data_IF_987366113533
#
_entry.id   IF_987366113533
#
_cell.length_a   1.000
_cell.length_b   1.000
_cell.length_c   1.000
_cell.angle_alpha   90.00
_cell.angle_beta   90.00
_cell.angle_gamma   90.00
#
_symmetry.space_group_name_H-M   'P 1'
#
loop_
_entity.id
_entity.type
_entity.pdbx_description
1 polymer ?
#
# COMPACT_ATOMS: atom_id res chain seq x y z
N UNK A 1 7.64 6.84 -22.11
CA UNK A 1 8.28 5.21 -21.49
C UNK A 1 9.48 5.00 -21.76
N UNK A 2 10.14 4.22 -21.08
CA UNK A 2 11.30 3.74 -20.86
C UNK A 2 11.41 2.51 -21.59
N UNK A 3 11.53 2.75 -23.25
CA UNK A 3 11.72 0.76 -23.67
C UNK A 3 12.99 0.16 -23.06
N UNK A 4 13.14 -0.93 -23.75
CA UNK A 4 13.80 -2.18 -23.15
C UNK A 4 14.23 -2.04 -21.65
N UNK A 5 13.62 -1.70 -20.70
CA UNK A 5 13.76 -1.53 -19.58
C UNK A 5 14.46 -2.99 -18.10
N UNK A 6 14.19 -4.28 -18.94
CA UNK A 6 14.79 -5.24 -18.77
C UNK A 6 13.57 -6.17 -18.07
N UNK A 7 14.13 -7.11 -17.32
CA UNK A 7 13.26 -8.34 -15.99
C UNK A 7 12.47 -7.30 -15.40
N UNK A 8 11.31 -7.68 -14.53
CA UNK A 8 10.70 -6.83 -13.78
C UNK A 8 11.49 -6.33 -12.41
N UNK A 9 12.49 -6.87 -11.96
CA UNK A 9 13.03 -5.97 -10.86
C UNK A 9 13.84 -5.04 -11.07
N UNK A 10 14.42 -5.36 -12.57
CA UNK A 10 15.67 -4.23 -12.96
C UNK A 10 14.65 -3.35 -13.41
N UNK A 11 13.60 -3.45 -14.28
CA UNK A 11 12.76 -2.53 -15.47
C UNK A 11 11.70 -1.78 -14.69
N UNK A 12 11.44 -2.01 -14.07
CA UNK A 12 10.70 -1.28 -12.85
C UNK A 12 11.55 -0.18 -12.05
N UNK A 13 12.96 -0.51 -11.51
CA UNK A 13 13.57 0.87 -11.02
C UNK A 13 14.26 1.45 -11.97
N UNK A 14 14.39 0.56 -13.36
CA UNK A 14 14.88 1.95 -14.36
C UNK A 14 13.32 2.35 -15.00
N UNK A 15 12.33 2.25 -14.98
CA UNK A 15 11.36 3.08 -15.94
C UNK A 15 10.63 3.86 -14.71
N UNK A 16 10.79 3.64 -13.23
CA UNK A 16 10.14 4.15 -12.20
C UNK A 16 11.25 5.57 -12.26
N UNK A 17 12.38 5.56 -11.82
CA UNK A 17 13.70 6.47 -12.27
C UNK A 17 13.61 7.21 -13.33
N UNK A 18 13.32 6.82 -14.91
CA UNK A 18 13.45 7.82 -15.96
C UNK A 18 11.87 8.19 -16.00
N UNK A 19 10.92 7.94 -15.90
CA UNK A 19 9.32 8.12 -16.29
C UNK A 19 9.02 9.01 -14.68
N UNK A 20 9.40 8.48 -13.47
CA UNK A 20 9.28 9.81 -12.11
C UNK A 20 10.19 10.98 -12.11
N UNK A 21 11.23 11.84 -13.23
CA UNK A 21 11.75 12.31 -13.10
C UNK A 21 10.80 13.86 -14.13
N UNK A 22 10.36 12.76 -15.60
CA UNK A 22 9.52 13.89 -16.40
C UNK A 22 8.23 13.93 -15.85
N UNK A 23 7.40 13.32 -15.09
CA UNK A 23 5.99 13.41 -14.27
C UNK A 23 6.07 14.31 -13.49
N UNK A 24 7.36 14.06 -12.58
CA UNK A 24 7.49 15.24 -11.44
C UNK A 24 7.63 16.27 -11.59
N UNK A 25 8.31 16.62 -13.17
CA UNK A 25 8.40 17.84 -14.07
C UNK A 25 7.20 18.35 -14.25
N UNK A 26 6.03 17.64 -14.55
CA UNK A 26 4.85 17.68 -14.96
C UNK A 26 4.90 17.52 -16.66
N UNK A 27 5.68 16.68 -17.05
CA UNK A 27 6.33 16.36 -18.46
C UNK A 27 5.10 14.64 -18.47
N UNK A 28 4.42 14.61 -19.46
CA UNK A 28 4.01 13.16 -20.31
C UNK A 28 2.20 13.22 -19.86
N UNK A 29 1.54 13.39 -20.77
CA UNK A 29 -0.11 13.10 -20.67
C UNK A 29 -0.33 11.35 -20.64
N UNK A 30 0.40 10.44 -20.54
CA UNK A 30 0.25 9.16 -20.76
C UNK A 30 1.69 8.53 -20.46
N UNK A 31 1.37 7.31 -19.88
CA UNK A 31 3.07 6.61 -20.03
C UNK A 31 2.70 5.39 -20.41
N UNK A 32 4.13 4.29 -20.77
CA UNK A 32 3.78 3.13 -20.71
C UNK A 32 5.04 2.65 -20.07
N UNK A 33 5.24 1.71 -19.44
CA UNK A 33 6.40 1.13 -18.84
C UNK A 33 6.37 -0.57 -20.12
N UNK A 34 7.89 -0.54 -20.11
CA UNK A 34 7.90 -1.43 -21.26
C UNK A 34 9.01 -2.87 -20.20
N UNK A 35 8.55 -3.61 -19.93
CA UNK A 35 9.46 -5.14 -18.68
C UNK A 35 9.37 -6.50 -19.93
N UNK A 36 10.04 -7.23 -19.42
CA UNK A 36 10.28 -8.25 -20.33
C UNK A 36 9.40 -9.23 -19.64
N UNK A 37 8.65 -9.57 -19.08
CA UNK A 37 7.25 -9.83 -18.09
C UNK A 37 6.17 -10.03 -19.11
N UNK A 38 4.94 -10.64 -18.39
CA UNK A 38 3.44 -10.80 -18.67
C UNK A 38 2.91 -8.93 -18.70
N UNK A 39 2.36 -8.97 -19.76
CA UNK A 39 1.79 -7.20 -19.88
C UNK A 39 1.33 -6.87 -18.56
N UNK A 40 0.49 -7.01 -17.97
CA UNK A 40 -0.03 -7.07 -16.46
C UNK A 40 1.25 -6.32 -15.37
N UNK A 41 2.03 -7.22 -15.81
CA UNK A 41 3.13 -6.33 -14.74
C UNK A 41 3.56 -4.91 -15.02
N UNK A 42 3.62 -4.66 -16.31
CA UNK A 42 3.61 -3.00 -17.10
C UNK A 42 2.60 -2.08 -16.66
N UNK A 43 1.24 -2.71 -16.36
CA UNK A 43 0.33 -1.84 -16.24
C UNK A 43 0.20 -1.81 -14.96
N UNK A 44 0.60 -2.81 -13.87
CA UNK A 44 1.09 -2.32 -12.10
C UNK A 44 1.92 -1.95 -11.82
N UNK A 45 3.19 -1.60 -12.93
CA UNK A 45 4.30 -0.67 -12.17
C UNK A 45 3.70 0.69 -12.97
N UNK A 46 2.95 0.89 -14.04
CA UNK A 46 2.67 2.15 -14.52
C UNK A 46 1.76 2.83 -13.27
N UNK A 47 0.84 2.29 -13.01
CA UNK A 47 0.21 2.35 -11.28
C UNK A 47 0.57 3.04 -10.19
N UNK A 48 1.87 1.83 -9.90
CA UNK A 48 2.57 2.26 -8.81
C UNK A 48 3.04 3.60 -8.88
N UNK A 49 4.10 4.03 -10.41
CA UNK A 49 5.11 5.16 -10.52
C UNK A 49 3.89 6.16 -10.29
N UNK A 50 2.93 6.07 -10.32
CA UNK A 50 1.78 7.51 -10.40
C UNK A 50 1.21 7.36 -9.38
N UNK A 51 1.21 6.50 -8.35
CA UNK A 51 0.68 6.67 -6.95
C UNK A 51 1.55 7.28 -6.00
N UNK A 52 3.06 6.77 -6.35
CA UNK A 52 4.27 7.04 -5.92
C UNK A 52 4.41 8.39 -6.20
N UNK A 53 3.75 9.17 -7.14
CA UNK A 53 3.92 10.58 -7.26
C UNK A 53 2.70 11.39 -6.75
N UNK A 54 1.54 10.83 -6.57
CA UNK A 54 0.71 11.45 -6.06
C UNK A 54 -0.33 11.79 -7.09
N UNK A 55 -0.44 11.23 -8.23
CA UNK A 55 -0.61 11.85 -9.75
C UNK A 55 -1.89 11.06 -10.36
N UNK A 56 -1.87 10.10 -9.42
CA UNK A 56 -3.39 9.12 -9.60
C UNK A 56 -3.61 7.79 -8.95
N UNK A 57 -4.68 7.40 -7.95
CA UNK A 57 -5.16 6.64 -7.18
C UNK A 57 -5.80 5.16 -8.09
N UNK A 58 -5.22 4.34 -7.93
CA UNK A 58 -5.28 3.16 -8.32
C UNK A 58 -5.31 1.58 -7.53
N UNK A 59 -6.50 1.63 -7.07
CA UNK A 59 -6.36 0.26 -6.36
C UNK A 59 -5.96 0.51 -4.68
N UNK A 60 -5.36 -0.89 -3.98
CA UNK A 60 -4.97 -0.23 -2.38
C UNK A 60 -3.49 0.21 -2.45
N UNK A 61 -2.46 0.86 -1.31
CA UNK A 61 -1.33 1.18 -1.23
C UNK A 61 -1.22 0.59 -0.24
N UNK A 62 -0.32 -0.16 0.31
CA UNK A 62 0.54 -1.13 1.51
C UNK A 62 1.23 -0.05 1.84
N UNK A 63 1.61 0.75 3.13
CA UNK A 63 2.84 1.34 3.84
C UNK A 63 3.46 0.19 4.98
N UNK A 64 4.31 -0.43 4.72
CA UNK A 64 4.78 -1.21 5.96
C UNK A 64 6.15 -0.39 6.48
N UNK A 65 6.41 -0.68 7.75
CA UNK A 65 7.66 0.33 8.25
C UNK A 65 8.57 -0.80 7.78
N UNK A 66 9.89 -0.42 8.10
CA UNK A 66 11.01 -1.15 8.00
C UNK A 66 11.49 -2.31 8.98
N UNK A 67 11.47 -3.60 9.27
CA UNK A 67 12.15 -3.91 10.40
C UNK A 67 13.39 -3.33 11.67
N UNK A 68 13.17 -2.77 12.41
CA UNK A 68 14.07 -2.25 13.12
C UNK A 68 14.03 -2.78 14.53
N UNK A 69 15.12 -2.54 15.22
CA UNK A 69 15.27 -3.28 16.44
C UNK A 69 14.40 -2.79 17.75
N UNK A 70 13.32 -2.20 17.47
CA UNK A 70 11.97 -1.97 18.19
C UNK A 70 10.68 -2.78 17.49
N UNK A 71 11.14 -3.85 16.34
CA UNK A 71 10.32 -4.75 15.75
C UNK A 71 9.79 -5.67 16.96
N UNK A 72 8.69 -5.48 17.13
CA UNK A 72 8.35 -6.75 18.02
C UNK A 72 6.84 -7.67 17.87
N UNK A 73 7.30 -8.20 16.02
CA UNK A 73 6.56 -9.41 16.11
C UNK A 73 7.33 -9.42 14.75
N UNK A 74 6.33 -10.13 13.43
CA UNK A 74 6.81 -10.93 12.36
C UNK A 74 6.35 -9.85 10.99
N UNK A 75 6.74 -9.33 11.16
CA UNK A 75 6.69 -7.90 10.47
C UNK A 75 6.24 -8.39 8.78
N UNK A 76 7.15 -8.90 8.20
CA UNK A 76 7.89 -9.24 6.75
C UNK A 76 6.48 -9.97 6.82
N UNK A 77 6.16 -11.38 7.09
CA UNK A 77 5.39 -12.26 6.90
C UNK A 77 3.96 -11.33 7.12
N UNK A 78 3.90 -11.04 8.19
CA UNK A 78 2.18 -10.40 8.27
C UNK A 78 1.59 -9.37 7.37
N UNK A 79 2.79 -8.37 6.77
CA UNK A 79 3.18 -7.20 5.27
C UNK A 79 2.55 -7.79 4.02
N UNK A 80 3.47 -9.52 3.90
CA UNK A 80 3.39 -10.26 2.75
C UNK A 80 1.75 -10.75 2.62
N UNK A 81 1.42 -10.88 3.96
CA UNK A 81 -0.18 -11.65 3.96
C UNK A 81 -1.25 -10.63 3.49
N UNK A 82 -0.73 -9.41 3.98
CA UNK A 82 -1.65 -7.93 3.81
C UNK A 82 -2.12 -7.53 2.44
N UNK A 83 -0.47 -7.75 1.47
CA UNK A 83 0.01 -7.22 0.24
C UNK A 83 -1.09 -8.32 -0.46
N UNK A 84 -1.19 -9.57 -0.38
CA UNK A 84 -1.47 -11.01 -1.23
C UNK A 84 -3.22 -10.88 -1.29
N UNK A 85 -3.69 -10.32 0.63
CA UNK A 85 -5.10 -9.36 0.51
C UNK A 85 -5.43 -8.45 -0.32
N UNK A 86 -4.57 -7.75 -0.65
CA UNK A 86 -4.71 -6.23 -0.98
C UNK A 86 -4.81 -6.40 -2.48
N UNK A 87 -4.37 -7.24 -3.32
CA UNK A 87 -4.63 -7.48 -4.87
C UNK A 87 -5.95 -7.60 -5.28
N UNK A 88 -6.86 -8.01 -4.32
CA UNK A 88 -8.08 -8.37 -4.83
C UNK A 88 -8.94 -6.70 -4.45
N UNK A 89 -8.61 -6.29 -3.80
CA UNK A 89 -9.30 -4.83 -3.61
C UNK A 89 -9.08 -3.52 -4.64
N UNK A 90 -9.81 -3.22 -5.37
CA UNK A 90 -9.75 -1.90 -6.53
C UNK A 90 -9.95 -0.57 -6.40
N UNK A 91 -10.61 -0.48 -4.62
CA UNK A 91 -11.18 0.77 -4.36
C UNK A 91 -9.24 1.40 -3.64
N UNK A 92 -9.09 2.81 -3.91
CA UNK A 92 -8.06 3.43 -3.32
C UNK A 92 -8.10 3.58 -1.85
N UNK A 93 -7.10 2.67 -0.90
CA UNK A 93 -7.16 2.30 0.19
C UNK A 93 -6.25 2.38 0.61
N UNK A 94 -5.26 3.63 1.69
CA UNK A 94 -3.79 2.92 2.42
C UNK A 94 -4.25 2.55 3.53
N UNK A 95 -3.40 1.38 3.28
CA UNK A 95 -3.33 0.02 4.63
C UNK A 95 -2.11 0.59 5.02
N UNK A 96 -1.92 0.31 6.38
CA UNK A 96 -0.56 0.85 7.58
C UNK A 96 -0.27 -1.12 8.06
N UNK A 97 0.86 -1.19 7.39
CA UNK A 97 1.37 -2.25 8.85
C UNK A 97 2.65 -2.57 9.50
N UNK A 98 2.76 -2.08 11.29
CA UNK A 98 3.95 -1.44 11.67
C UNK A 98 4.36 -2.35 12.98
N UNK A 99 6.07 -2.64 12.68
CA UNK A 99 5.82 -3.85 13.17
C UNK A 99 6.13 -3.26 15.06
N UNK A 100 5.81 -1.84 15.65
CA UNK A 100 5.58 -1.55 16.75
C UNK A 100 5.26 -0.52 17.07
N UNK A 101 3.96 -0.54 18.13
CA UNK A 101 3.19 0.43 18.53
C UNK A 101 3.46 1.66 19.17
N UNK A 102 4.76 2.16 19.29
CA UNK A 102 5.38 2.70 19.66
C UNK A 102 6.06 4.23 18.55
N UNK A 103 6.46 3.90 17.22
CA UNK A 103 6.13 5.12 16.10
C UNK A 103 5.30 4.47 15.41
N UNK A 104 4.67 3.49 15.09
CA UNK A 104 3.23 2.66 14.28
C UNK A 104 2.52 3.81 13.90
N UNK A 105 1.83 4.70 15.00
CA UNK A 105 0.93 5.64 14.86
C UNK A 105 1.06 6.81 14.27
N UNK A 106 2.50 6.73 14.47
CA UNK A 106 2.45 8.14 13.67
C UNK A 106 3.23 7.89 12.44
N UNK A 107 3.47 6.77 12.08
CA UNK A 107 4.29 6.19 10.66
C UNK A 107 3.01 5.96 9.57
N UNK A 108 1.93 5.66 10.42
CA UNK A 108 0.55 5.31 9.64
C UNK A 108 -0.57 6.55 9.78
N UNK A 109 -0.35 8.11 9.90
CA UNK A 109 -1.05 8.56 10.22
C UNK A 109 -1.58 9.22 8.73
N UNK A 110 -1.03 8.66 7.69
CA UNK A 110 -1.52 8.68 6.34
C UNK A 110 -2.14 8.03 5.75
N UNK A 111 -2.53 6.76 6.59
CA UNK A 111 -2.98 5.52 5.96
C UNK A 111 -4.59 6.08 6.60
N UNK A 112 -5.59 5.54 5.67
CA UNK A 112 -6.91 5.65 6.18
C UNK A 112 -7.14 4.20 7.32
N UNK A 113 -6.15 3.36 7.35
CA UNK A 113 -6.67 2.04 8.70
C UNK A 113 -5.19 1.77 8.65
N UNK A 114 -4.44 1.24 9.70
CA UNK A 114 -3.24 0.30 10.44
C UNK A 114 -3.20 -0.19 11.16
N UNK A 115 -2.58 -1.44 11.38
CA UNK A 115 -2.42 -2.06 12.36
C UNK A 115 -1.00 -1.74 12.81
N UNK A 116 -1.12 -2.20 14.53
CA UNK A 116 0.43 -2.44 14.54
C UNK A 116 1.00 -2.97 16.26
N UNK A 117 1.61 -4.12 15.85
CA UNK A 117 1.70 -5.03 17.12
C UNK A 117 3.00 -4.90 17.87
N UNK A 118 2.88 -5.58 19.09
CA UNK A 118 3.99 -6.00 20.23
C UNK A 118 3.85 -6.44 21.55
N UNK A 119 4.71 -7.26 21.79
CA UNK A 119 4.72 -7.88 23.28
C UNK A 119 3.29 -9.12 23.49
N UNK A 120 2.69 -9.58 22.57
CA UNK A 120 1.29 -10.14 22.08
C UNK A 120 0.15 -9.38 21.88
N UNK A 121 0.14 -8.27 22.16
CA UNK A 121 -0.73 -6.98 21.87
C UNK A 121 -0.67 -6.51 20.22
N UNK A 122 -2.06 -6.28 20.06
CA UNK A 122 -2.17 -5.79 18.77
C UNK A 122 -3.21 -4.11 18.68
N UNK A 123 -2.79 -3.24 18.04
CA UNK A 123 -3.85 -1.83 17.93
C UNK A 123 -3.95 -1.52 16.50
N UNK A 124 -5.24 -1.40 16.49
CA UNK A 124 -5.87 -1.04 14.65
C UNK A 124 -5.76 0.62 15.07
N UNK A 125 -5.66 1.23 14.34
CA UNK A 125 -5.50 2.36 13.68
C UNK A 125 -6.40 3.09 12.93
N UNK A 126 -6.96 4.24 12.72
CA UNK A 126 -7.94 5.06 11.91
C UNK A 126 -6.90 6.25 11.75
N UNK A 127 -6.62 6.60 10.88
CA UNK A 127 -6.20 8.24 10.71
C UNK A 127 -5.04 8.41 11.57
N UNK A 128 -4.12 7.49 12.14
CA UNK A 128 -3.29 7.60 13.01
C UNK A 128 -3.85 7.58 14.54
N UNK A 129 -5.07 7.48 14.60
CA UNK A 129 -5.92 7.09 16.29
C UNK A 129 -6.26 5.97 16.62
N UNK A 130 -6.12 5.06 17.34
CA UNK A 130 -6.22 3.82 17.80
C UNK A 130 -7.86 3.54 18.44
N UNK A 131 -8.29 2.84 17.50
CA UNK A 131 -9.87 2.09 17.09
C UNK A 131 -10.01 1.34 18.13
N UNK A 132 -9.45 0.38 18.26
CA UNK A 132 -9.61 -0.88 18.69
C UNK A 132 -8.06 -1.30 18.92
N UNK A 133 -8.00 -2.47 20.06
CA UNK A 133 -7.52 -3.19 20.49
C UNK A 133 -7.68 -4.52 20.47
N UNK A 134 -6.71 -5.53 20.08
CA UNK A 134 -6.77 -6.97 20.16
C UNK A 134 -5.38 -7.81 20.26
N UNK A 135 -5.63 -9.18 20.50
CA UNK A 135 -4.92 -9.71 20.78
C UNK A 135 -3.31 -10.01 19.06
N UNK A 136 -2.52 -9.98 19.14
CA UNK A 136 -1.47 -10.01 17.93
C UNK A 136 -1.68 -11.25 17.04
N UNK A 137 -2.22 -12.42 17.72
CA UNK A 137 -2.94 -13.40 16.43
C UNK A 137 -3.84 -12.74 15.49
N UNK A 138 -4.29 -11.87 15.96
CA UNK A 138 -5.90 -11.21 15.82
C UNK A 138 -5.68 -10.45 14.31
N UNK A 139 -4.49 -9.73 15.15
CA UNK A 139 -4.35 -8.94 14.01
C UNK A 139 -4.50 -8.64 12.68
N UNK A 140 -4.28 -9.41 11.90
CA UNK A 140 -4.38 -10.08 10.38
C UNK A 140 -6.17 -9.68 10.14
N UNK A 141 -6.81 -10.25 11.07
CA UNK A 141 -8.57 -10.87 10.55
C UNK A 141 -9.15 -9.39 10.66
N UNK A 142 -8.73 -8.65 12.08
CA UNK A 142 -8.96 -7.58 12.10
C UNK A 142 -9.02 -6.10 11.44
N UNK A 143 -7.34 -6.17 10.50
CA UNK A 143 -6.94 -5.16 9.61
C UNK A 143 -8.12 -5.47 8.03
N UNK A 144 -8.53 -6.91 8.06
CA UNK A 144 -9.12 -7.03 6.85
C UNK A 144 -10.60 -6.82 6.93
N UNK A 145 -11.41 -6.83 7.78
CA UNK A 145 -12.36 -6.48 8.59
C UNK A 145 -12.43 -5.02 8.32
N UNK A 146 -11.64 -4.36 8.56
CA UNK A 146 -11.59 -3.09 8.87
C UNK A 146 -11.37 -2.42 7.30
N UNK A 147 -10.73 -3.16 6.38
CA UNK A 147 -10.35 -2.87 4.81
C UNK A 147 -11.88 -2.90 4.41
N UNK A 148 -12.57 -4.23 4.44
CA UNK A 148 -13.83 -4.31 3.95
C UNK A 148 -14.80 -3.20 3.95
N UNK A 149 -14.90 -3.29 5.65
CA UNK A 149 -15.84 -2.08 5.80
C UNK A 149 -15.43 -0.14 5.16
N UNK A 150 -14.45 -0.28 4.85
CA UNK A 150 -13.68 1.25 4.16
C UNK A 150 -14.02 0.95 2.61
N UNK A 151 -14.00 -0.35 2.26
CA UNK A 151 -14.20 -0.08 0.65
C UNK A 151 -15.68 -0.22 0.42
N UNK A 152 -16.30 -0.89 1.43
CA UNK A 152 -17.96 -0.85 1.37
C UNK A 152 -18.07 0.37 1.63
N UNK A 153 -18.15 1.53 1.99
CA UNK A 153 -17.91 3.11 2.28
C UNK A 153 -17.84 3.81 1.19
N UNK A 154 -16.87 3.70 0.68
CA UNK A 154 -15.79 4.64 -0.62
C UNK A 154 -16.99 3.64 -1.72
N UNK A 155 -17.34 2.36 -1.79
CA UNK A 155 -17.88 1.91 -2.65
C UNK A 155 -19.71 2.30 -3.53
N UNK A 156 -20.60 2.37 -1.76
CA UNK A 156 -21.47 3.49 -1.39
C UNK A 156 -21.37 5.07 -2.06
N UNK A 157 -20.55 5.87 -1.51
CA UNK A 157 -20.36 6.67 -1.76
C UNK A 157 -20.35 7.31 -3.55
N UNK A 158 -19.19 6.39 -3.63
CA UNK A 158 -19.36 6.44 -5.58
C UNK A 158 -20.76 6.18 -5.81
N UNK A 159 -21.22 5.45 -5.93
CA UNK A 159 -22.91 4.57 -6.22
C UNK A 159 -24.05 6.26 -5.87
N UNK A 160 -23.50 7.18 -4.64
CA UNK A 160 -24.41 8.10 -4.88
C UNK A 160 -24.10 9.34 -5.74
N UNK A 161 -22.36 9.48 -5.95
CA UNK A 161 -21.71 10.27 -6.66
C UNK A 161 -22.01 10.43 -8.23
N UNK A 162 -22.50 9.11 -8.61
CA UNK A 162 -22.89 8.63 -10.07
C UNK A 162 -24.33 9.29 -10.19
#
# INVERSE_FOLDING_TARGET
>A
GITEAGTPKAGMVKSAVGLGVLLYQGIGDTLRVSLAAESTEEVFAGYEILKALGLREHGPTLIACPTCGRCEIELIELAERVETFLQNVKEPVKVAVMGCVVNGPGEARDADVGIAGGRGKGALFRKGKPVRSCKEEELFDLLIEEVDEIVAQKQAERAVAN
#
